data_IF_327713840953
#
_entry.id   IF_327713840953
#
_cell.length_a   1.000
_cell.length_b   1.000
_cell.length_c   1.000
_cell.angle_alpha   90.00
_cell.angle_beta   90.00
_cell.angle_gamma   90.00
#
_symmetry.space_group_name_H-M   'P 1'
#
loop_
_entity.id
_entity.type
_entity.pdbx_description
1 polymer ?
#
# COMPACT_ATOMS: atom_id res chain seq x y z
N UNK A 1 -25.14 4.94 11.43
CA UNK A 1 -23.55 5.88 11.43
C UNK A 1 -22.98 6.17 9.82
N UNK A 2 -22.90 7.65 8.98
CA UNK A 2 -22.37 7.33 7.90
C UNK A 2 -20.56 7.10 8.24
N UNK A 3 -20.38 6.60 7.53
CA UNK A 3 -19.17 6.47 7.48
C UNK A 3 -18.41 7.73 7.00
N UNK A 4 -17.67 8.59 7.90
CA UNK A 4 -16.73 9.59 6.97
C UNK A 4 -16.09 9.16 6.68
N UNK A 5 -15.43 9.12 5.00
CA UNK A 5 -14.33 9.16 4.48
C UNK A 5 -13.22 10.36 4.31
N UNK A 6 -12.36 9.64 4.77
CA UNK A 6 -10.95 10.62 5.18
C UNK A 6 -10.55 10.22 3.45
N UNK A 7 -10.03 11.85 3.13
CA UNK A 7 -9.39 11.91 1.89
C UNK A 7 -8.04 12.15 2.41
N UNK A 8 -6.23 11.80 1.44
CA UNK A 8 -5.40 12.58 1.51
C UNK A 8 -4.77 12.75 0.23
N UNK A 9 -4.59 14.33 0.04
CA UNK A 9 -3.93 14.41 -1.07
C UNK A 9 -2.82 14.68 -1.37
N UNK A 10 -1.43 14.67 -2.68
CA UNK A 10 -0.44 14.41 -1.82
C UNK A 10 -0.11 16.19 -2.82
N UNK A 11 0.82 16.60 -1.89
CA UNK A 11 1.28 17.94 -1.92
C UNK A 11 2.78 18.06 -1.94
N UNK A 12 3.38 18.93 -2.83
CA UNK A 12 4.88 19.50 -2.68
C UNK A 12 4.76 20.05 -1.42
N UNK A 13 5.89 19.80 -0.92
CA UNK A 13 6.67 19.97 0.50
C UNK A 13 7.79 20.10 0.84
N UNK A 14 8.63 20.42 1.02
CA UNK A 14 9.91 21.25 1.56
C UNK A 14 10.90 20.06 2.35
N UNK A 15 11.72 19.65 1.54
CA UNK A 15 12.49 18.45 2.16
C UNK A 15 12.68 17.76 3.71
N UNK A 16 13.13 19.14 4.64
CA UNK A 16 13.32 19.20 5.97
C UNK A 16 12.25 18.49 6.59
N UNK A 17 10.94 18.93 6.53
CA UNK A 17 9.54 18.69 6.54
C UNK A 17 9.18 17.25 6.68
N UNK A 18 10.11 16.44 5.81
CA UNK A 18 9.90 14.85 5.81
C UNK A 18 11.03 13.87 6.71
N UNK A 19 11.98 14.72 7.80
CA UNK A 19 12.29 13.92 8.40
C UNK A 19 11.78 13.31 9.68
N UNK A 20 12.27 12.56 9.98
CA UNK A 20 11.01 11.23 11.24
C UNK A 20 10.92 11.86 12.18
N UNK A 21 11.69 13.09 12.83
CA UNK A 21 11.27 14.07 14.24
C UNK A 21 9.67 14.32 13.90
N UNK A 22 9.57 14.84 12.92
CA UNK A 22 7.93 15.71 12.32
C UNK A 22 7.07 14.74 12.23
N UNK A 23 7.28 13.43 12.20
CA UNK A 23 6.32 11.97 11.63
C UNK A 23 5.43 12.76 10.82
N UNK A 24 5.57 12.60 9.66
CA UNK A 24 5.08 12.79 8.38
C UNK A 24 4.22 11.84 7.34
N UNK A 25 3.46 12.17 6.89
CA UNK A 25 2.84 10.87 5.75
C UNK A 25 3.87 11.32 4.66
N UNK A 26 4.06 10.97 3.71
CA UNK A 26 5.06 10.92 2.20
C UNK A 26 4.88 9.59 1.64
N UNK A 27 4.88 10.19 0.44
CA UNK A 27 5.22 9.50 -1.12
C UNK A 27 6.81 9.48 -1.67
N UNK A 28 7.71 8.01 -1.57
CA UNK A 28 8.95 8.00 -2.15
C UNK A 28 10.05 8.42 -1.50
N UNK A 29 11.45 8.80 -2.17
CA UNK A 29 11.95 9.50 -1.85
C UNK A 29 12.96 8.19 -0.73
N UNK A 30 13.70 8.80 0.30
CA UNK A 30 13.82 7.38 1.66
C UNK A 30 13.11 7.36 2.65
N UNK A 31 13.10 6.48 3.12
CA UNK A 31 11.89 6.31 4.29
C UNK A 31 12.47 7.09 5.53
N UNK A 32 10.97 7.30 6.28
CA UNK A 32 11.97 8.43 7.45
C UNK A 32 11.49 7.66 8.73
N UNK A 33 12.58 6.70 8.82
CA UNK A 33 12.42 5.53 9.40
C UNK A 33 12.02 6.44 11.37
N UNK A 34 11.15 5.54 11.96
CA UNK A 34 10.54 6.56 13.64
C UNK A 34 11.49 5.82 14.50
N UNK A 35 11.80 3.84 14.30
CA UNK A 35 12.74 3.68 15.38
C UNK A 35 14.20 3.29 14.23
N UNK A 36 14.86 4.31 15.32
CA UNK A 36 16.25 4.05 14.41
C UNK A 36 16.99 2.91 14.71
N UNK A 37 16.73 2.44 16.02
CA UNK A 37 17.89 1.59 16.36
C UNK A 37 17.38 0.15 15.92
N UNK A 38 16.37 -0.02 15.09
CA UNK A 38 16.04 -1.83 14.93
C UNK A 38 15.62 -1.57 13.07
N UNK A 39 15.74 -0.94 12.75
CA UNK A 39 16.07 -1.00 10.91
C UNK A 39 15.62 -2.40 10.33
N UNK A 40 14.63 -2.13 9.04
CA UNK A 40 14.46 -3.47 8.81
C UNK A 40 16.28 -3.63 7.78
N UNK A 41 16.11 -5.56 7.79
CA UNK A 41 17.86 -5.62 7.32
C UNK A 41 17.50 -5.29 5.56
N UNK A 42 18.78 -5.52 4.75
CA UNK A 42 18.79 -5.25 3.73
C UNK A 42 18.19 -6.49 2.80
N UNK A 43 18.13 -7.73 3.09
CA UNK A 43 17.29 -8.90 2.64
C UNK A 43 15.98 -8.91 3.49
N UNK A 44 15.24 -7.73 4.44
CA UNK A 44 13.51 -7.47 4.00
C UNK A 44 13.07 -6.40 3.34
N UNK A 45 14.44 -6.12 2.71
CA UNK A 45 13.95 -4.63 1.76
C UNK A 45 14.30 -5.26 0.34
N UNK A 46 14.41 -6.68 -0.06
CA UNK A 46 14.47 -7.33 -1.52
C UNK A 46 13.12 -7.79 -2.20
N UNK A 47 12.76 -7.33 -3.19
CA UNK A 47 11.55 -8.21 -3.79
C UNK A 47 12.06 -10.07 -4.01
N UNK A 48 11.07 -10.07 -3.22
CA UNK A 48 10.15 -11.65 -3.26
C UNK A 48 10.82 -12.44 -4.69
N UNK A 49 10.37 -12.15 -5.37
CA UNK A 49 10.44 -12.18 -6.92
C UNK A 49 11.37 -12.11 -7.61
N UNK A 50 11.82 -10.95 -7.69
CA UNK A 50 13.78 -10.61 -8.87
C UNK A 50 14.50 -10.53 -8.13
N UNK A 51 14.38 -10.47 -6.97
CA UNK A 51 15.15 -10.37 -5.65
C UNK A 51 16.17 -8.91 -5.78
N UNK A 52 15.70 -7.74 -6.15
CA UNK A 52 16.07 -6.64 -6.48
C UNK A 52 15.95 -5.57 -5.25
N UNK A 53 16.44 -4.57 -5.00
CA UNK A 53 16.11 -4.22 -3.77
C UNK A 53 14.68 -3.16 -4.00
N UNK A 54 14.33 -3.21 -2.94
CA UNK A 54 12.17 -2.68 -3.27
C UNK A 54 11.97 -0.72 -2.90
N UNK A 55 11.58 -0.63 -3.77
CA UNK A 55 11.44 1.15 -4.06
C UNK A 55 10.70 1.71 -2.81
N UNK A 56 10.90 2.37 -2.43
CA UNK A 56 10.04 2.88 -1.23
C UNK A 56 9.05 3.62 -1.93
N UNK A 57 8.07 2.97 -1.52
CA UNK A 57 6.52 3.95 -2.38
C UNK A 57 5.99 4.92 -1.59
N UNK A 58 5.49 4.78 0.15
CA UNK A 58 4.95 5.46 0.77
C UNK A 58 5.33 5.70 2.04
N UNK A 59 4.92 6.17 3.24
CA UNK A 59 5.20 6.12 4.43
C UNK A 59 4.04 6.89 5.07
N UNK A 60 2.85 6.12 5.68
CA UNK A 60 1.29 6.75 5.72
C UNK A 60 1.41 6.84 7.24
N UNK A 61 0.73 7.76 8.20
CA UNK A 61 0.38 8.00 9.58
C UNK A 61 -0.56 8.01 9.44
N UNK A 62 -1.88 7.09 10.61
CA UNK A 62 -3.15 6.59 10.78
C UNK A 62 -3.72 7.61 11.57
N UNK A 63 -4.94 7.93 11.03
CA UNK A 63 -6.02 8.88 12.64
C UNK A 63 -7.12 7.82 12.68
N UNK A 64 -7.82 7.14 11.61
CA UNK A 64 -8.66 6.19 11.83
C UNK A 64 -8.44 4.23 11.81
N UNK A 65 -9.23 3.80 11.98
CA UNK A 65 -9.16 1.95 12.06
C UNK A 65 -10.59 1.51 11.43
N UNK A 66 -10.71 0.33 11.20
CA UNK A 66 -11.59 -0.52 10.79
C UNK A 66 -12.83 -0.04 9.68
N UNK A 67 -12.25 1.01 8.81
CA UNK A 67 -13.02 1.11 7.95
C UNK A 67 -13.68 0.07 6.67
N UNK A 68 -13.92 0.10 5.83
CA UNK A 68 -14.05 -1.04 4.30
C UNK A 68 -13.77 -0.55 3.50
N UNK A 69 -12.94 -1.18 2.19
CA UNK A 69 -12.21 -0.85 1.70
C UNK A 69 -13.15 -0.53 0.19
N UNK A 70 -13.04 0.63 -0.62
CA UNK A 70 -13.64 0.90 -2.09
C UNK A 70 -13.07 -0.12 -3.13
N UNK A 71 -13.25 -1.39 -3.43
CA UNK A 71 -13.03 -2.03 -4.81
C UNK A 71 -13.10 -1.56 -5.62
N UNK A 72 -12.57 -1.58 -6.52
CA UNK A 72 -13.06 -1.18 -8.19
C UNK A 72 -13.36 -2.30 -9.01
N UNK A 73 -13.70 -3.58 -8.81
CA UNK A 73 -14.25 -4.58 -9.11
C UNK A 73 -14.70 -6.30 -8.02
N UNK A 74 -15.70 -6.81 -8.40
CA UNK A 74 -16.44 -7.50 -7.22
C UNK A 74 -14.91 -9.22 -7.04
N UNK A 75 -13.70 -8.37 -7.41
CA UNK A 75 -11.98 -9.41 -7.07
C UNK A 75 -11.48 -8.92 -5.93
N UNK A 76 -12.32 -9.39 -4.52
CA UNK A 76 -11.86 -9.05 -3.24
C UNK A 76 -10.84 -10.32 -2.86
N UNK A 77 -9.86 -10.31 -1.82
CA UNK A 77 -9.21 -10.93 -1.63
C UNK A 77 -10.38 -12.28 -0.69
N UNK A 78 -9.87 -13.50 -0.78
CA UNK A 78 -10.47 -14.55 -0.45
C UNK A 78 -10.60 -15.03 1.12
N UNK A 79 -9.19 -13.79 1.81
CA UNK A 79 -8.75 -14.58 3.13
C UNK A 79 -7.77 -13.52 3.10
N UNK A 80 -7.88 -13.15 4.48
CA UNK A 80 -6.81 -12.16 5.37
C UNK A 80 -6.10 -12.59 6.53
N UNK A 81 -4.74 -12.82 5.78
CA UNK A 81 -4.27 -13.85 6.90
C UNK A 81 -3.79 -12.92 8.48
N UNK A 82 -3.71 -14.13 9.69
CA UNK A 82 -3.64 -13.54 10.52
C UNK A 82 -2.14 -12.71 11.39
N UNK A 83 -2.21 -12.27 11.97
CA UNK A 83 -1.10 -11.20 12.74
C UNK A 83 -0.16 -12.10 12.95
N UNK A 84 1.29 -11.89 12.22
CA UNK A 84 2.65 -12.75 12.56
C UNK A 84 3.21 -12.87 13.53
N UNK A 85 2.21 -11.62 14.80
CA UNK A 85 3.03 -11.24 16.16
C UNK A 85 2.11 -12.32 17.43
N UNK A 86 1.06 -12.20 16.44
CA UNK A 86 -0.05 -12.35 18.08
C UNK A 86 -0.89 -13.76 17.89
N UNK A 87 -0.89 -14.10 16.13
CA UNK A 87 -1.81 -15.19 15.59
C UNK A 87 -3.37 -14.12 15.80
N UNK A 88 -3.65 -13.03 15.83
CA UNK A 88 -4.78 -12.42 15.74
C UNK A 88 -5.50 -11.84 14.50
N UNK A 89 -6.83 -11.73 14.37
CA UNK A 89 -7.05 -10.57 13.15
C UNK A 89 -6.56 -9.54 12.75
N UNK A 90 -6.10 -9.72 11.28
CA UNK A 90 -5.94 -7.99 11.13
C UNK A 90 -7.52 -7.36 10.38
N UNK A 91 -7.54 -5.92 10.45
CA UNK A 91 -8.55 -5.45 10.11
C UNK A 91 -7.93 -4.26 8.54
N UNK A 92 -9.16 -3.80 7.95
CA UNK A 92 -8.88 -2.85 7.09
C UNK A 92 -8.37 -1.46 7.58
N UNK A 93 -7.78 -0.94 6.85
CA UNK A 93 -7.42 0.88 8.03
C UNK A 93 -6.89 1.42 6.90
N UNK A 94 -6.54 1.65 5.37
CA UNK A 94 -6.88 2.11 4.57
C UNK A 94 -6.39 1.87 3.09
N UNK A 95 -6.86 2.66 2.23
CA UNK A 95 -6.26 2.20 0.57
C UNK A 95 -5.45 3.79 0.03
N UNK A 96 -4.79 2.36 -0.88
CA UNK A 96 -3.87 3.63 -1.93
C UNK A 96 -4.65 3.78 -3.33
N UNK A 97 -5.07 5.04 -3.31
CA UNK A 97 -5.73 5.05 -5.25
C UNK A 97 -4.37 5.04 -5.92
N UNK A 98 -5.26 4.85 -7.40
CA UNK A 98 -4.08 4.45 -8.14
C UNK A 98 -3.72 6.08 -8.79
N UNK A 99 -4.55 7.11 -8.59
CA UNK A 99 -3.84 8.61 -8.65
C UNK A 99 -2.36 9.01 -8.24
N UNK A 100 -2.24 7.96 -7.41
CA UNK A 100 -0.85 8.10 -6.79
C UNK A 100 0.60 8.16 -6.93
N UNK A 101 0.35 7.08 -8.78
CA UNK A 101 0.83 6.31 -10.40
C UNK A 101 1.41 7.58 -10.93
N UNK A 102 0.33 8.54 -11.01
CA UNK A 102 0.78 9.96 -11.56
C UNK A 102 2.19 10.52 -10.90
N UNK A 103 2.12 10.43 -9.80
CA UNK A 103 3.23 11.39 -8.77
C UNK A 103 4.46 10.70 -8.84
N UNK A 104 4.35 9.52 -9.55
CA UNK A 104 5.28 8.57 -8.57
C UNK A 104 6.81 8.84 -10.09
N UNK A 105 6.21 8.97 -11.22
CA UNK A 105 6.72 8.88 -12.38
C UNK A 105 7.84 8.00 -12.99
N UNK A 106 7.02 6.64 -12.50
CA UNK A 106 7.18 5.24 -12.48
C UNK A 106 6.63 4.44 -13.16
N UNK A 107 6.75 4.09 -14.69
CA UNK A 107 6.21 3.38 -15.86
C UNK A 107 6.07 1.74 -15.41
N UNK A 108 6.61 1.22 -14.43
CA UNK A 108 6.70 -0.41 -14.05
C UNK A 108 6.30 -0.77 -13.10
N UNK A 109 5.53 0.31 -12.36
CA UNK A 109 4.12 0.18 -11.55
C UNK A 109 2.84 0.46 -11.49
N UNK A 110 1.63 -0.29 -11.57
CA UNK A 110 0.63 0.02 -11.75
C UNK A 110 -0.05 -1.63 -10.62
N UNK A 111 -1.41 -0.95 -10.32
CA UNK A 111 -2.02 -1.06 -9.05
C UNK A 111 -3.33 -0.42 -9.84
N UNK A 112 -4.73 -0.77 -9.74
CA UNK A 112 -5.98 -0.22 -9.03
C UNK A 112 -6.30 0.12 -7.70
N UNK A 113 -6.23 -0.88 -7.39
CA UNK A 113 -6.14 -0.30 -5.48
C UNK A 113 -5.01 -1.07 -4.41
N UNK A 114 -4.21 -0.41 -3.73
CA UNK A 114 -3.71 -1.40 -2.53
C UNK A 114 -5.19 -1.04 -1.15
N UNK A 115 -5.14 -2.14 -0.47
CA UNK A 115 -6.03 -2.22 0.48
C UNK A 115 -4.89 -2.54 1.70
N UNK A 116 -5.06 -2.21 2.99
CA UNK A 116 -4.01 -2.13 3.56
C UNK A 116 -4.75 -2.88 4.80
N UNK A 117 -4.06 -4.04 5.59
CA UNK A 117 -4.85 -4.75 6.96
C UNK A 117 -3.67 -4.37 8.11
N UNK A 118 -4.33 -4.50 9.15
CA UNK A 118 -3.28 -4.02 10.00
C UNK A 118 -4.16 -4.59 11.00
N UNK A 119 -2.75 -5.52 11.76
CA UNK A 119 -3.50 -5.95 13.93
C UNK A 119 -4.16 -5.06 14.50
N UNK A 120 -5.41 -6.08 14.60
CA UNK A 120 -6.04 -5.27 15.25
C UNK A 120 -5.88 -5.18 16.61
N UNK A 121 -4.64 -5.83 17.10
CA UNK A 121 -4.15 -5.81 18.75
C UNK A 121 -2.83 -4.75 18.58
N UNK A 122 -2.55 -3.82 17.31
CA UNK A 122 -1.18 -3.09 17.29
C UNK A 122 -0.29 -3.51 17.89
N UNK A 123 0.14 -4.99 17.41
CA UNK A 123 1.06 -5.27 18.14
C UNK A 123 2.04 -4.49 18.47
N UNK A 124 2.74 -4.46 19.04
CA UNK A 124 4.77 -3.71 19.25
C UNK A 124 5.14 -5.46 18.94
N UNK A 125 6.10 -5.72 18.42
CA UNK A 125 7.09 -6.44 18.57
C UNK A 125 8.32 -6.24 19.40
N UNK A 126 8.51 -7.84 19.95
CA UNK A 126 8.99 -7.70 21.09
C UNK A 126 10.50 -7.19 21.50
N UNK A 127 10.80 -7.27 20.15
CA UNK A 127 12.05 -6.35 20.01
C UNK A 127 12.03 -4.46 19.72
N UNK A 128 10.90 -4.09 19.95
CA UNK A 128 10.69 -2.67 19.18
C UNK A 128 11.15 -2.22 18.05
N UNK A 129 10.76 -3.14 16.93
CA UNK A 129 11.28 -2.94 15.47
C UNK A 129 10.08 -2.58 14.72
N UNK A 130 10.28 -3.12 13.38
CA UNK A 130 9.42 -2.71 12.32
C UNK A 130 8.79 -4.33 12.09
N UNK A 131 7.15 -4.39 12.30
CA UNK A 131 6.82 -5.37 11.43
C UNK A 131 5.81 -5.37 10.09
N UNK A 132 5.45 -6.54 9.44
CA UNK A 132 5.28 -6.61 8.27
C UNK A 132 3.62 -6.72 7.94
N UNK A 133 3.46 -5.97 7.66
CA UNK A 133 1.68 -5.66 7.34
C UNK A 133 1.29 -6.49 5.97
N UNK A 134 -0.25 -6.46 5.89
CA UNK A 134 -0.60 -7.24 4.97
C UNK A 134 -1.16 -6.30 3.90
N UNK A 135 -0.75 -6.20 2.68
CA UNK A 135 -1.36 -5.45 1.52
C UNK A 135 -1.93 -6.52 0.42
N UNK A 136 -3.20 -6.22 0.33
CA UNK A 136 -3.53 -6.63 -1.01
C UNK A 136 -3.62 -5.68 -2.14
N UNK A 137 -3.35 -5.90 -3.51
CA UNK A 137 -3.14 -5.71 -4.70
C UNK A 137 -4.38 -5.72 -5.25
N UNK A 138 -5.29 -5.11 -5.71
CA UNK A 138 -6.23 -5.29 -6.65
C UNK A 138 -5.35 -4.47 -8.02
N UNK A 139 -5.90 -5.22 -9.24
CA UNK A 139 -5.41 -4.79 -10.45
C UNK A 139 -6.51 -4.28 -11.19
N UNK A 140 -6.45 -3.07 -12.44
CA UNK A 140 -7.34 -2.92 -12.73
C UNK A 140 -7.50 -3.94 -13.95
N UNK A 141 -8.90 -4.57 -14.14
CA UNK A 141 -9.30 -5.24 -15.22
C UNK A 141 -10.21 -4.93 -15.65
N UNK A 142 -9.98 -4.92 -17.11
CA UNK A 142 -11.44 -4.17 -18.36
C UNK A 142 -12.26 -5.00 -18.18
N UNK A 143 -13.17 -4.66 -17.81
CA UNK A 143 -14.57 -5.81 -17.95
C UNK A 143 -15.30 -5.58 -19.10
N UNK A 144 -14.76 -4.58 -20.13
CA UNK A 144 -15.57 -4.57 -21.58
C UNK A 144 -14.97 -5.83 -22.32
N UNK A 145 -15.85 -6.46 -22.73
CA UNK A 145 -15.52 -7.42 -24.13
C UNK A 145 -14.91 -7.03 -25.22
N UNK A 146 -13.15 -7.17 -25.06
CA UNK A 146 -13.04 -6.59 -26.68
C UNK A 146 -13.77 -7.22 -27.59
N UNK A 147 -13.83 -6.17 -28.11
CA UNK A 147 -14.90 -6.52 -29.66
C UNK A 147 -13.54 -7.18 -30.37
N UNK A 148 -14.01 -8.43 -31.29
CA UNK A 148 -12.83 -8.90 -32.06
C UNK A 148 -12.58 -8.06 -32.97
N UNK A 149 -11.06 -8.32 -33.53
CA UNK A 149 -10.93 -7.54 -34.17
C UNK A 149 -11.09 -7.67 -35.80
N UNK A 150 -10.91 -6.21 -36.31
CA UNK A 150 -12.37 -6.38 -37.68
C UNK A 150 -11.42 -7.52 -38.69
N UNK A 151 -12.36 -8.43 -39.24
CA UNK A 151 -12.10 -9.71 -40.26
C UNK A 151 -11.68 -8.29 -41.51
N UNK A 152 -10.66 -8.56 -41.90
CA UNK A 152 -9.53 -8.01 -42.98
C UNK A 152 -9.79 -8.87 -43.94
N UNK A 153 -11.09 -8.99 -44.82
CA UNK A 153 -11.48 -9.33 -46.01
C UNK A 153 -10.27 -9.31 -47.47
N UNK A 154 -9.45 -10.10 -47.52
CA UNK A 154 -8.75 -10.63 -48.33
C UNK A 154 -9.15 -10.76 -49.64
N UNK A 155 -9.44 -9.14 -50.45
CA UNK A 155 -9.94 -9.60 -52.29
C UNK A 155 -8.69 -9.24 -53.13
#
# INVERSE_FOLDING_TARGET
MESSVDLGFLEPCEEWLLANKFFRSKVGGKPAWLELKKLPAAKDLLCGVCGEPCVFLCQILRYDRKGDPLWLSPVVPESIPACDQCGGPRKFEFQIMPQLLNSLKNENIDWGTLAIYTCEQSCDPADRGYVREFVYKQDVVNTEPQAPPPEIGHE
#
